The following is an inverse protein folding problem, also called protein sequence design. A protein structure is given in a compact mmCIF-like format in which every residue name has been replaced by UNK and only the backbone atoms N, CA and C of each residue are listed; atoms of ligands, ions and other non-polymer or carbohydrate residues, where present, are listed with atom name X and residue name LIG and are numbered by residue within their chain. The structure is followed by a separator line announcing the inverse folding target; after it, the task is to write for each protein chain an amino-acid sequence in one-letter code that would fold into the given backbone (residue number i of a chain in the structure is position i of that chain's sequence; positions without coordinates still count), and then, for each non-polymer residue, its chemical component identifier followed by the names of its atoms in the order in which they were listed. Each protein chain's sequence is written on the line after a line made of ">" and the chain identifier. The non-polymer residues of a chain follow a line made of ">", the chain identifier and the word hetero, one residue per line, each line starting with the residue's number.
data_IF_530968722940
#
_entry.id   IF_530968722940
#
_cell.length_a   1.000
_cell.length_b   1.000
_cell.length_c   1.000
_cell.angle_alpha   90.00
_cell.angle_beta   90.00
_cell.angle_gamma   90.00
#
_symmetry.space_group_name_H-M   'P 1'
#
loop_
_entity.id
_entity.type
_entity.pdbx_description
1 polymer ?
#
# COMPACT_ATOMS: atom_id res chain seq x y z
N UNK A 1 6.32 -37.22 16.80
CA UNK A 1 6.16 -35.88 15.77
C UNK A 1 6.96 -34.90 16.93
N UNK A 2 8.59 -35.09 16.10
CA UNK A 2 9.25 -33.90 16.09
C UNK A 2 8.37 -32.20 16.44
N UNK A 3 8.36 -31.23 17.12
CA UNK A 3 7.81 -30.15 16.67
C UNK A 3 8.57 -28.95 16.29
N UNK A 4 7.78 -28.56 15.69
CA UNK A 4 8.75 -27.29 14.53
C UNK A 4 9.18 -26.63 15.96
N UNK A 5 10.15 -25.98 15.45
CA UNK A 5 11.17 -24.72 15.98
C UNK A 5 10.40 -23.80 16.04
N UNK A 6 9.99 -23.30 17.73
CA UNK A 6 9.36 -21.97 17.54
C UNK A 6 9.91 -20.64 16.51
N UNK A 7 9.14 -19.45 16.20
CA UNK A 7 9.54 -18.47 15.50
C UNK A 7 10.28 -17.57 16.29
N UNK A 8 11.59 -16.77 15.63
CA UNK A 8 12.31 -15.93 16.63
C UNK A 8 11.60 -14.25 16.30
N UNK A 9 11.14 -14.44 15.08
CA UNK A 9 10.14 -12.92 14.57
C UNK A 9 8.77 -13.76 13.86
N UNK A 10 7.91 -12.63 14.28
CA UNK A 10 6.57 -12.63 13.16
C UNK A 10 6.24 -11.46 13.18
N UNK A 11 6.07 -11.16 11.62
CA UNK A 11 6.39 -10.42 11.23
C UNK A 11 4.42 -10.14 10.43
N UNK A 12 3.84 -8.96 10.59
CA UNK A 12 2.34 -8.88 10.20
C UNK A 12 2.52 -7.65 8.90
N UNK A 13 1.70 -8.06 8.22
CA UNK A 13 1.10 -7.09 7.20
C UNK A 13 0.14 -6.46 7.92
N UNK A 14 -0.50 -5.19 7.69
CA UNK A 14 -1.44 -4.16 7.72
C UNK A 14 -2.79 -5.20 7.24
N UNK A 15 -3.00 -4.02 6.10
CA UNK A 15 -4.43 -4.33 5.24
C UNK A 15 -4.67 -5.97 5.06
N UNK A 16 -5.87 -6.33 6.02
CA UNK A 16 -6.65 -7.77 5.63
C UNK A 16 -5.62 -8.55 6.07
N UNK A 17 -5.20 -8.06 7.51
CA UNK A 17 -4.03 -9.07 8.04
C UNK A 17 -4.67 -8.59 9.48
N UNK A 18 -3.98 -7.08 10.20
CA UNK A 18 -3.84 -6.64 11.09
C UNK A 18 -5.50 -5.72 11.14
N UNK A 19 -5.90 -5.07 10.26
CA UNK A 19 -7.22 -4.61 10.07
C UNK A 19 -8.00 -5.14 8.43
N UNK A 20 -8.70 -4.40 8.54
CA UNK A 20 -10.09 -5.02 7.72
C UNK A 20 -9.19 -4.67 5.95
N UNK A 21 -9.92 -5.72 5.27
CA UNK A 21 -8.96 -5.49 4.01
C UNK A 21 -9.59 -4.22 2.68
N UNK A 22 -8.47 -3.62 2.18
CA UNK A 22 -9.10 -2.05 1.07
C UNK A 22 -9.82 -2.57 0.12
N UNK A 23 -9.72 -4.13 -0.38
CA UNK A 23 -10.05 -4.72 -1.26
C UNK A 23 -11.66 -4.95 -0.63
N UNK A 24 -11.85 -5.12 0.19
CA UNK A 24 -13.43 -5.44 0.86
C UNK A 24 -13.80 -4.53 0.84
N UNK A 25 -13.43 -3.52 1.20
CA UNK A 25 -14.17 -2.01 0.99
C UNK A 25 -14.50 -1.23 -0.41
N UNK A 26 -13.38 -1.63 -0.98
CA UNK A 26 -13.59 -1.50 -2.48
C UNK A 26 -15.03 -2.54 -2.99
N UNK A 27 -14.89 -3.23 -2.44
CA UNK A 27 -15.74 -4.35 -3.22
C UNK A 27 -17.50 -4.33 -2.59
N UNK A 28 -17.73 -3.59 -0.98
CA UNK A 28 -18.66 -3.34 -0.61
C UNK A 28 -19.48 -1.28 -1.32
N UNK A 29 -18.27 -0.99 -1.50
CA UNK A 29 -18.68 0.21 -1.86
C UNK A 29 -19.02 0.18 -3.76
N UNK A 30 -18.66 -0.73 -4.36
CA UNK A 30 -18.81 -1.60 -5.70
C UNK A 30 -20.47 -1.51 -5.87
N UNK A 31 -20.73 -2.57 -4.83
CA UNK A 31 -21.87 -3.17 -4.92
C UNK A 31 -23.03 -2.13 -4.30
N UNK A 32 -22.61 -1.40 -3.06
CA UNK A 32 -23.71 -0.57 -2.79
C UNK A 32 -24.24 0.77 -3.79
N UNK A 33 -23.31 0.94 -4.33
CA UNK A 33 -23.72 1.69 -5.57
C UNK A 33 -23.98 1.10 -7.32
N UNK A 34 -24.27 0.46 -7.39
CA UNK A 34 -24.25 -1.09 -8.14
C UNK A 34 -23.40 -0.48 -9.36
N UNK A 35 -22.07 -0.50 -8.91
CA UNK A 35 -20.75 -0.75 -10.25
C UNK A 35 -20.10 -1.96 -10.13
N UNK A 36 -20.04 -2.22 -11.87
CA UNK A 36 -19.70 -3.48 -12.13
C UNK A 36 -18.16 -4.69 -11.21
N UNK A 37 -18.89 -5.16 -10.49
CA UNK A 37 -17.76 -5.49 -9.70
C UNK A 37 -16.31 -6.14 -10.48
N UNK A 38 -15.44 -5.63 -9.68
CA UNK A 38 -14.12 -5.35 -10.03
C UNK A 38 -13.88 -4.26 -10.68
N UNK A 39 -14.13 -3.05 -11.10
CA UNK A 39 -14.12 -1.84 -12.19
C UNK A 39 -13.06 -1.19 -11.41
N UNK A 40 -13.45 -0.83 -10.27
CA UNK A 40 -12.70 -0.05 -9.01
C UNK A 40 -11.50 -0.34 -9.43
N UNK A 41 -10.76 -1.55 -8.78
CA UNK A 41 -10.00 -2.71 -8.77
C UNK A 41 -8.99 -2.18 -10.15
N UNK A 42 -9.81 -2.47 -11.28
CA UNK A 42 -8.78 -2.58 -12.69
C UNK A 42 -8.91 -1.23 -13.17
N UNK A 43 -9.68 -0.12 -12.71
CA UNK A 43 -9.48 1.48 -12.87
C UNK A 43 -7.84 1.51 -12.60
N UNK A 44 -7.81 1.52 -10.97
CA UNK A 44 -6.70 1.45 -10.70
C UNK A 44 -5.29 1.28 -11.41
N UNK A 45 -5.57 0.01 -11.08
CA UNK A 45 -4.42 -1.08 -11.77
C UNK A 45 -4.04 -0.66 -13.08
N UNK A 46 -4.85 -0.35 -13.83
CA UNK A 46 -4.88 0.21 -15.73
C UNK A 46 -3.80 1.45 -15.99
N UNK A 47 -4.51 2.43 -14.33
CA UNK A 47 -3.49 3.66 -14.44
C UNK A 47 -2.16 3.14 -14.47
N UNK A 48 -1.47 2.04 -13.10
CA UNK A 48 -0.30 2.30 -13.31
C UNK A 48 0.67 2.39 -14.55
N UNK A 49 1.96 2.85 -14.23
CA UNK A 49 2.57 3.28 -12.75
C UNK A 49 2.61 4.68 -12.33
N UNK A 50 1.83 5.28 -13.20
CA UNK A 50 1.55 7.06 -13.81
C UNK A 50 0.07 7.67 -12.84
N UNK A 51 -0.70 6.43 -12.67
CA UNK A 51 -1.76 6.85 -11.73
C UNK A 51 -1.98 7.85 -10.64
N UNK A 52 -2.91 8.56 -10.04
CA UNK A 52 -2.65 9.51 -9.18
C UNK A 52 -2.49 8.35 -7.90
N UNK A 53 -3.53 6.93 -7.55
CA UNK A 53 -3.44 6.24 -6.50
C UNK A 53 -1.51 6.06 -6.57
N UNK A 54 -1.32 5.55 -7.05
CA UNK A 54 0.38 5.35 -7.13
C UNK A 54 1.09 6.27 -7.06
N UNK A 55 0.83 7.04 -7.56
CA UNK A 55 1.81 8.70 -7.35
C UNK A 55 1.56 9.11 -5.86
N UNK A 56 0.54 9.04 -4.96
CA UNK A 56 0.34 9.17 -3.76
C UNK A 56 0.79 8.03 -3.04
N UNK A 57 0.19 6.80 -3.43
CA UNK A 57 1.26 5.78 -2.36
C UNK A 57 2.92 5.58 -2.57
N UNK A 58 3.59 6.07 -3.47
CA UNK A 58 4.99 6.15 -4.00
C UNK A 58 5.89 7.89 -3.34
N UNK A 59 4.46 8.83 -2.50
CA UNK A 59 5.00 10.09 -2.13
C UNK A 59 4.91 11.27 -3.31
N UNK A 60 5.00 10.38 -4.26
CA UNK A 60 5.38 11.69 -5.35
C UNK A 60 4.35 13.00 -5.71
N UNK A 61 3.23 12.97 -4.82
CA UNK A 61 1.75 13.81 -4.76
C UNK A 61 1.74 14.02 -3.36
N UNK A 62 1.15 15.14 -3.22
CA UNK A 62 0.28 15.44 -1.80
C UNK A 62 -1.27 14.43 -1.76
N UNK A 63 -1.21 14.39 -0.63
CA UNK A 63 -3.16 14.15 -0.66
C UNK A 63 -3.93 14.95 -0.64
N UNK A 64 -4.31 15.67 -1.35
CA UNK A 64 -4.89 17.09 -1.46
C UNK A 64 -5.99 17.34 -2.87
N UNK A 65 -6.92 18.01 -2.85
CA UNK A 65 -7.75 18.36 -4.21
C UNK A 65 -7.08 17.79 -5.47
N UNK A 66 -5.72 18.06 -5.86
CA UNK A 66 -5.55 18.05 -7.28
C UNK A 66 -5.35 16.47 -7.34
N UNK A 67 -4.80 15.53 -6.06
CA UNK A 67 -5.15 14.29 -5.89
C UNK A 67 -6.38 13.82 -6.06
N UNK A 68 -7.73 14.03 -5.52
CA UNK A 68 -8.44 13.46 -5.65
C UNK A 68 -8.95 13.66 -7.19
N UNK A 69 -9.06 14.93 -7.92
CA UNK A 69 -9.63 15.67 -9.26
C UNK A 69 -8.61 14.59 -10.37
N UNK A 70 -7.17 14.03 -10.01
CA UNK A 70 -6.35 12.92 -10.85
C UNK A 70 -7.56 11.47 -10.66
N UNK A 71 -7.70 11.34 -9.44
CA UNK A 71 -7.94 10.07 -9.00
C UNK A 71 -9.40 9.80 -9.78
N UNK A 72 -10.19 10.71 -10.02
CA UNK A 72 -11.67 10.76 -10.27
C UNK A 72 -11.05 10.51 -11.95
N UNK A 73 -10.06 11.26 -12.59
CA UNK A 73 -10.01 10.77 -14.12
C UNK A 73 -9.33 9.43 -14.05
N UNK A 74 -8.54 9.19 -13.17
CA UNK A 74 -8.35 7.63 -13.30
C UNK A 74 -9.26 6.73 -13.27
N UNK A 75 -10.46 6.57 -12.71
CA UNK A 75 -11.56 6.48 -12.56
C UNK A 75 -12.73 6.28 -13.71
N UNK A 76 -12.72 7.16 -14.19
CA UNK A 76 -13.62 7.73 -15.32
C UNK A 76 -12.76 7.18 -16.83
N UNK A 77 -11.51 6.92 -16.85
CA UNK A 77 -10.68 6.40 -17.97
C UNK A 77 -11.60 5.43 -18.88
N UNK A 78 -12.55 6.41 -19.86
CA UNK A 78 -13.20 5.57 -20.69
C UNK A 78 -12.44 4.31 -21.71
N UNK A 79 -11.34 4.21 -22.19
CA UNK A 79 -10.71 3.53 -22.56
C UNK A 79 -10.36 1.89 -21.60
N UNK A 80 -9.81 2.40 -20.17
CA UNK A 80 -10.06 1.33 -19.36
C UNK A 80 -11.04 1.09 -19.36
N UNK A 81 -12.09 1.48 -19.44
CA UNK A 81 -13.56 1.13 -18.67
C UNK A 81 -13.75 0.02 -20.03
N UNK A 82 -14.04 0.69 -21.30
CA UNK A 82 -14.25 -0.35 -22.73
C UNK A 82 -13.28 -1.64 -22.73
N UNK A 83 -12.05 -1.66 -22.69
CA UNK A 83 -11.45 -3.16 -22.45
C UNK A 83 -11.78 -3.74 -20.73
N UNK A 84 -12.28 -2.96 -19.99
CA UNK A 84 -13.00 -4.36 -18.90
C UNK A 84 -14.49 -4.78 -19.43
N UNK A 85 -15.04 -3.77 -19.66
CA UNK A 85 -16.39 -4.11 -20.10
C UNK A 85 -16.51 -5.10 -21.32
N UNK A 86 -15.42 -5.54 -22.19
CA UNK A 86 -14.80 -6.16 -22.77
C UNK A 86 -14.92 -7.67 -22.73
N UNK A 87 -13.73 -7.62 -22.02
CA UNK A 87 -13.29 -8.55 -21.13
C UNK A 87 -14.42 -9.48 -19.98
N UNK A 88 -15.42 -8.67 -19.26
CA UNK A 88 -16.39 -9.39 -18.51
C UNK A 88 -17.31 -10.06 -19.21
N UNK A 89 -17.66 -9.47 -20.68
CA UNK A 89 -18.54 -9.50 -21.91
C UNK A 89 -18.08 -11.05 -22.43
N UNK A 90 -16.93 -11.18 -22.27
CA UNK A 90 -16.38 -12.53 -22.95
C UNK A 90 -15.88 -13.39 -21.62
N UNK A 91 -16.41 -13.23 -20.63
CA UNK A 91 -16.03 -14.48 -19.27
C UNK A 91 -17.74 -14.74 -18.72
N UNK A 92 -19.12 -13.91 -18.98
CA UNK A 92 -19.70 -14.21 -18.63
C UNK A 92 -21.11 -14.21 -19.41
N UNK A 93 -21.51 -15.82 -19.91
CA UNK A 93 -22.71 -15.98 -20.66
C UNK A 93 -24.15 -15.63 -20.26
N UNK A 94 -24.56 -14.84 -19.39
CA UNK A 94 -25.79 -14.07 -18.84
C UNK A 94 -26.20 -12.90 -19.80
N UNK A 95 -27.37 -13.09 -19.55
CA UNK A 95 -27.90 -11.50 -20.39
C UNK A 95 -27.75 -9.89 -20.14
N UNK A 96 -26.85 -9.90 -19.40
CA UNK A 96 -26.01 -8.51 -18.60
C UNK A 96 -25.01 -8.19 -19.10
N UNK A 97 -24.96 -7.83 -20.11
CA UNK A 97 -24.17 -7.15 -21.48
C UNK A 97 -23.45 -6.05 -20.50
N UNK A 98 -22.41 -5.43 -20.12
CA UNK A 98 -21.75 -4.29 -20.27
C UNK A 98 -21.83 -3.65 -21.55
N UNK A 99 -21.87 -2.25 -21.28
CA UNK A 99 -22.03 -1.45 -22.63
C UNK A 99 -20.62 -0.76 -22.82
N UNK A 100 -19.66 -1.18 -23.90
CA UNK A 100 -18.29 -1.13 -23.67
C UNK A 100 -17.98 0.80 -24.28
N UNK A 101 -19.45 0.86 -24.77
CA UNK A 101 -19.01 2.39 -25.46
C UNK A 101 -19.73 3.71 -24.97
N UNK A 102 -20.45 2.79 -23.83
CA UNK A 102 -21.28 4.05 -22.77
C UNK A 102 -19.89 4.81 -21.20
N UNK A 103 -19.94 5.85 -20.91
CA UNK A 103 -18.89 5.54 -20.01
C UNK A 103 -18.77 5.28 -18.80
N UNK A 104 -17.63 5.16 -18.02
CA UNK A 104 -18.02 4.42 -16.82
C UNK A 104 -19.01 4.92 -15.49
N UNK A 105 -19.17 3.65 -14.88
CA UNK A 105 -20.07 4.31 -13.32
C UNK A 105 -19.51 5.57 -12.98
N UNK A 106 -20.17 6.44 -12.55
CA UNK A 106 -20.12 7.66 -11.45
C UNK A 106 -19.63 7.91 -10.40
N UNK A 107 -18.17 7.84 -9.78
CA UNK A 107 -17.67 7.46 -8.54
C UNK A 107 -16.99 8.95 -8.12
N UNK A 108 -17.42 9.42 -6.94
CA UNK A 108 -17.08 9.81 -5.76
C UNK A 108 -15.44 9.53 -5.30
N UNK A 109 -14.48 9.76 -6.40
CA UNK A 109 -13.25 9.30 -5.84
C UNK A 109 -12.91 9.69 -3.88
N UNK A 110 -13.45 10.84 -4.14
CA UNK A 110 -12.86 11.50 -2.35
C UNK A 110 -13.54 10.66 -1.16
N UNK A 111 -14.94 10.20 -1.70
CA UNK A 111 -15.68 9.14 -0.74
C UNK A 111 -15.69 8.17 -0.75
N UNK A 112 -14.94 7.49 -1.95
CA UNK A 112 -14.55 6.23 -1.98
C UNK A 112 -12.96 5.94 -1.20
N UNK A 113 -11.84 6.96 -1.23
CA UNK A 113 -11.19 6.74 -0.87
C UNK A 113 -11.25 7.09 0.38
N UNK A 114 -12.08 7.52 1.46
CA UNK A 114 -12.18 7.85 2.41
C UNK A 114 -13.24 6.38 3.16
N UNK A 115 -13.83 5.79 1.92
CA UNK A 115 -14.58 4.72 2.89
C UNK A 115 -13.30 3.87 2.77
N UNK A 116 -12.22 3.60 2.05
CA UNK A 116 -11.46 2.30 1.58
C UNK A 116 -10.34 2.62 3.11
N UNK A 117 -10.36 4.08 3.35
CA UNK A 117 -8.84 4.20 4.48
C UNK A 117 -9.82 3.95 5.88
N UNK A 118 -11.26 4.58 5.91
CA UNK A 118 -11.73 3.99 7.36
C UNK A 118 -12.27 2.87 7.17
N UNK A 119 -12.42 1.62 6.32
CA UNK A 119 -12.45 0.28 6.50
C UNK A 119 -11.61 0.00 7.05
N UNK A 120 -10.13 0.16 6.20
CA UNK A 120 -8.91 -0.56 6.74
C UNK A 120 -8.29 0.43 7.71
N UNK A 121 -8.64 1.05 8.45
CA UNK A 121 -8.63 1.28 10.08
C UNK A 121 -9.47 0.27 11.16
N UNK A 122 -10.04 -0.41 10.58
CA UNK A 122 -11.10 -1.21 11.36
C UNK A 122 -10.47 -2.75 11.88
N UNK A 123 -9.85 -2.52 13.84
CA UNK A 123 -9.06 -3.78 13.71
C UNK A 123 -9.55 -5.22 13.31
N UNK A 124 -9.16 -6.39 12.51
CA UNK A 124 -9.28 -7.55 12.12
C UNK A 124 -9.95 -7.92 13.75
N UNK A 125 -11.39 -8.55 13.70
CA UNK A 125 -12.00 -9.45 14.86
C UNK A 125 -10.97 -10.97 15.08
N UNK A 126 -10.39 -11.35 14.66
CA UNK A 126 -9.53 -12.34 15.08
C UNK A 126 -8.28 -11.85 15.19
N UNK A 127 -7.33 -11.36 13.70
CA UNK A 127 -6.14 -10.83 14.40
C UNK A 127 -5.97 -10.46 15.79
N UNK A 128 -6.66 -9.22 15.70
CA UNK A 128 -6.43 -8.12 16.46
C UNK A 128 -6.37 -8.85 18.14
N UNK A 129 -7.51 -9.44 18.52
CA UNK A 129 -7.00 -10.35 20.06
C UNK A 129 -5.88 -11.38 19.91
N UNK A 130 -5.56 -12.12 18.84
CA UNK A 130 -4.51 -12.53 18.82
C UNK A 130 -3.05 -12.15 18.78
N UNK A 131 -3.08 -10.59 18.51
CA UNK A 131 -1.70 -10.12 18.20
C UNK A 131 -1.19 -9.30 20.23
N UNK A 132 -2.77 -9.15 20.78
CA UNK A 132 -3.11 -8.70 22.20
C UNK A 132 -2.45 -9.74 23.14
N UNK A 133 -3.02 -11.36 22.70
CA UNK A 133 -2.70 -12.61 23.40
C UNK A 133 -0.59 -12.87 23.37
N UNK A 134 -0.97 -12.83 21.77
CA UNK A 134 0.84 -12.50 21.56
C UNK A 134 1.88 -11.22 22.44
N UNK A 135 1.42 -10.00 22.23
CA UNK A 135 1.99 -9.31 23.78
C UNK A 135 1.57 -8.88 24.90
N UNK A 136 0.73 -10.06 25.43
CA UNK A 136 0.91 -10.40 26.87
C UNK A 136 1.51 -11.83 27.13
N UNK A 137 1.57 -12.40 26.09
CA UNK A 137 2.44 -13.85 26.63
C UNK A 137 4.35 -13.17 26.91
N UNK A 138 4.62 -12.00 26.24
CA UNK A 138 6.22 -11.39 26.68
C UNK A 138 7.25 -12.43 26.14
N UNK A 139 7.12 -13.79 24.98
CA UNK A 139 7.56 -14.38 24.14
C UNK A 139 8.05 -14.09 22.89
N UNK A 140 7.50 -13.13 22.86
CA UNK A 140 7.91 -12.50 21.30
C UNK A 140 8.84 -11.09 21.40
N UNK A 141 9.35 -10.99 22.48
CA UNK A 141 9.40 -9.03 22.60
C UNK A 141 11.08 -8.98 21.86
N UNK A 142 10.70 -8.67 20.96
CA UNK A 142 11.73 -7.91 19.97
C UNK A 142 11.30 -6.39 20.00
N UNK A 143 12.41 -5.68 20.90
CA UNK A 143 11.78 -4.19 21.43
C UNK A 143 11.93 -3.64 20.14
N UNK A 144 10.78 -2.89 20.08
CA UNK A 144 10.48 -1.61 18.79
C UNK A 144 12.17 -0.89 18.27
N UNK A 145 13.33 -1.04 18.93
CA UNK A 145 14.63 -0.28 18.93
C UNK A 145 15.13 -1.75 17.90
N UNK A 146 15.12 -2.52 18.28
CA UNK A 146 15.39 -3.81 17.43
C UNK A 146 14.98 -3.73 16.17
N UNK A 147 14.25 -3.47 15.54
CA UNK A 147 13.22 -3.29 14.09
C UNK A 147 13.83 -1.93 13.35
N UNK A 148 14.32 -2.11 12.58
CA UNK A 148 14.88 -1.33 11.10
C UNK A 148 14.07 -0.99 10.20
N UNK A 149 13.11 -0.34 10.54
CA UNK A 149 12.34 0.15 9.23
C UNK A 149 12.16 0.83 8.12
N UNK A 150 12.55 0.36 7.13
CA UNK A 150 12.71 1.31 5.60
C UNK A 150 11.55 1.23 4.83
N UNK A 151 11.77 2.82 5.11
CA UNK A 151 10.45 3.24 3.95
C UNK A 151 10.80 4.62 3.07
N UNK A 152 10.45 4.74 1.75
CA UNK A 152 10.80 6.00 1.07
C UNK A 152 10.22 7.01 1.25
N UNK A 153 8.89 6.98 1.98
CA UNK A 153 7.40 8.10 2.91
C UNK A 153 8.11 8.26 3.89
N UNK A 154 8.32 9.74 3.82
CA UNK A 154 9.06 10.19 5.16
C UNK A 154 7.94 10.43 6.60
N UNK A 155 6.65 10.15 6.22
CA UNK A 155 5.60 10.01 7.30
C UNK A 155 5.45 8.64 8.11
N UNK A 156 5.60 7.66 7.18
CA UNK A 156 5.57 5.74 7.20
C UNK A 156 7.14 6.03 8.55
N UNK A 157 8.32 6.69 7.96
CA UNK A 157 9.54 6.79 9.24
C UNK A 157 9.12 7.43 10.64
N UNK A 158 8.24 8.69 10.38
CA UNK A 158 7.72 9.82 11.54
C UNK A 158 7.04 8.83 12.37
N UNK A 159 5.51 7.82 11.72
CA UNK A 159 5.26 7.10 12.75
C UNK A 159 5.58 6.24 13.38
N UNK A 160 6.65 5.13 12.45
CA UNK A 160 7.16 4.32 13.35
C UNK A 160 8.31 4.81 13.92
N UNK A 161 9.10 5.73 14.28
CA UNK A 161 9.83 6.31 15.21
C UNK A 161 9.07 6.79 16.59
N UNK A 162 7.77 7.55 16.43
CA UNK A 162 6.63 7.57 17.28
C UNK A 162 6.40 6.21 18.37
N UNK A 163 6.48 4.97 17.40
CA UNK A 163 6.56 3.47 17.80
C UNK A 163 7.81 3.09 18.89
N UNK A 164 8.99 3.71 18.32
CA UNK A 164 10.16 3.44 19.08
C UNK A 164 10.96 2.43 17.75
N UNK A 165 10.78 2.49 16.98
CA UNK A 165 11.27 1.67 16.04
C UNK A 165 12.73 2.78 15.39
N UNK A 166 13.49 2.21 14.68
CA UNK A 166 14.90 2.34 14.04
C UNK A 166 14.21 2.53 12.88
N UNK A 167 14.87 3.95 12.20
CA UNK A 167 14.35 3.69 10.45
C UNK A 167 14.82 4.57 10.15
N UNK A 168 15.14 3.97 8.28
CA UNK A 168 16.03 4.50 7.62
C UNK A 168 15.25 5.10 6.29
N UNK A 169 15.58 6.14 5.77
CA UNK A 169 14.77 6.61 4.83
C UNK A 169 15.21 6.25 3.61
N UNK A 170 14.70 5.38 2.47
CA UNK A 170 15.42 5.23 1.73
C UNK A 170 14.84 5.82 0.12
N UNK A 171 15.69 7.13 -0.69
CA UNK A 171 15.75 8.11 -1.22
C UNK A 171 15.54 7.06 -2.68
N UNK A 172 14.19 6.98 -3.19
CA UNK A 172 14.21 6.88 -4.91
C UNK A 172 15.46 7.29 -5.65
N UNK A 173 15.45 6.68 -6.55
CA UNK A 173 16.96 6.36 -7.46
C UNK A 173 18.71 6.92 -6.76
N UNK A 174 18.13 6.62 -5.49
CA UNK A 174 19.44 6.60 -4.67
C UNK A 174 19.27 5.69 -3.21
N UNK A 175 18.94 4.66 -3.94
CA UNK A 175 19.02 2.99 -3.20
C UNK A 175 20.40 2.18 -2.43
N UNK A 176 21.26 2.89 -3.19
CA UNK A 176 22.86 2.80 -2.60
C UNK A 176 22.99 3.19 -1.60
N UNK A 177 22.50 4.41 -1.22
CA UNK A 177 22.77 5.23 0.05
C UNK A 177 22.38 4.70 1.47
N UNK A 178 21.24 3.61 1.16
CA UNK A 178 20.64 2.93 1.95
C UNK A 178 21.28 1.72 2.21
N UNK A 179 22.23 1.02 1.21
CA UNK A 179 22.51 -0.43 1.16
C UNK A 179 24.08 0.57 2.31
N UNK A 180 25.05 1.29 2.34
CA UNK A 180 25.83 1.96 2.82
C UNK A 180 25.51 1.88 4.16
N UNK A 181 24.19 2.61 4.44
CA UNK A 181 23.54 2.56 5.59
C UNK A 181 23.29 1.47 6.93
N UNK A 182 22.59 0.36 5.76
CA UNK A 182 22.86 -0.61 6.25
C UNK A 182 23.66 -1.39 6.64
N UNK A 183 24.84 -1.45 6.01
CA UNK A 183 25.88 -2.42 6.03
C UNK A 183 27.02 -1.74 7.22
N UNK A 184 26.68 -0.06 7.62
CA UNK A 184 26.72 0.62 8.83
C UNK A 184 26.23 0.17 10.44
N UNK A 185 25.05 -0.20 10.15
CA UNK A 185 23.97 -0.36 11.38
C UNK A 185 24.19 -1.77 11.59
N UNK A 186 24.14 -2.91 10.97
CA UNK A 186 24.72 -4.04 11.04
C UNK A 186 25.57 -4.70 11.30
N UNK A 187 27.01 -3.85 10.55
CA UNK A 187 28.53 -4.40 10.16
C UNK A 187 28.80 -5.62 9.42
N UNK A 188 27.74 -5.62 8.88
CA UNK A 188 27.61 -6.64 7.70
C UNK A 188 28.49 -6.13 6.08
N UNK A 189 29.21 -6.89 5.63
CA UNK A 189 29.23 -6.65 4.28
C UNK A 189 28.00 -7.24 3.37
N UNK A 190 27.18 -6.26 2.89
CA UNK A 190 25.97 -6.68 2.01
C UNK A 190 26.21 -6.65 0.68
N UNK A 191 26.74 -5.67 0.12
CA UNK A 191 26.95 -5.24 -1.46
C UNK A 191 28.58 -4.58 -1.63
N UNK A 192 28.54 -4.78 -2.79
CA UNK A 192 30.11 -4.21 -3.23
C UNK A 192 30.32 -2.92 -3.73
N UNK A 193 31.20 -2.40 -4.86
CA UNK A 193 31.39 -1.07 -4.61
C UNK A 193 29.85 -0.09 -5.13
N UNK A 194 29.45 0.86 -4.39
CA UNK A 194 27.98 1.66 -4.68
C UNK A 194 29.03 2.53 -5.54
N UNK A 195 28.28 3.40 -5.98
CA UNK A 195 28.59 4.97 -7.10
C UNK A 195 29.12 5.63 -5.91
N UNK A 196 30.14 6.67 -6.23
CA UNK A 196 30.45 6.95 -4.81
C UNK A 196 30.21 8.12 -4.74
N UNK A 197 29.47 8.59 -3.88
CA UNK A 197 28.75 9.71 -2.91
C UNK A 197 29.49 11.14 -3.41
N UNK A 198 28.71 11.59 -3.96
CA UNK A 198 29.16 13.60 -4.51
C UNK A 198 28.75 13.92 -2.90
N UNK A 199 29.80 14.41 -2.57
CA UNK A 199 29.93 15.37 -1.50
C UNK A 199 29.47 16.61 -2.34
N UNK A 200 28.16 17.41 -1.67
CA UNK A 200 27.66 18.44 -1.40
C UNK A 200 29.16 19.22 -0.94
N UNK A 201 29.34 20.13 -1.58
CA UNK A 201 30.66 21.46 -1.18
C UNK A 201 29.57 22.05 -0.75
N UNK A 202 30.19 22.48 0.76
CA UNK A 202 29.92 23.41 1.32
C UNK A 202 30.14 24.77 0.94
N UNK A 203 29.25 25.81 0.71
CA UNK A 203 29.31 26.79 0.35
C UNK A 203 29.51 27.76 1.27
N UNK A 204 30.56 28.47 0.87
CA UNK A 204 31.63 29.68 1.52
C UNK A 204 30.62 30.47 1.29
#
# INVERSE_FOLDING_TARGET
>A
MTSLPKPKLILFDVGGVCVLSPFQAILEYELNLDIPRGWINTAISKSAPNGYWHRLERGEIPLDNAFFLGFSADLHNAAHWSAFCQRQNAQVSTALTLAPDSPPPQIDAQKLFNAIVEHSATPDPWMYPALQALRTSGQFLIEPSDILFLDDIGENLRAARAQGFRTLKVSLGRTYEAVDELERITGLKLAGSHPPQLRTQAKI
#
